data_IF_311525253776
#
_entry.id   IF_311525253776
#
_cell.length_a   1.000
_cell.length_b   1.000
_cell.length_c   1.000
_cell.angle_alpha   90.00
_cell.angle_beta   90.00
_cell.angle_gamma   90.00
#
_symmetry.space_group_name_H-M   'P 1'
#
loop_
_entity.id
_entity.type
_entity.pdbx_description
1 polymer ?
#
# COMPACT_ATOMS: atom_id res chain seq x y z
N UNK A 1 -3.29 29.49 -14.22
CA UNK A 1 -2.11 29.37 -13.05
C UNK A 1 -2.85 30.64 -11.77
N UNK A 2 -3.41 30.92 -11.43
CA UNK A 2 -3.85 31.83 -10.24
C UNK A 2 -4.78 30.50 -9.18
N UNK A 3 -5.83 30.19 -10.12
CA UNK A 3 -6.45 29.11 -9.49
C UNK A 3 -5.93 27.92 -8.84
N UNK A 4 -4.99 27.48 -9.36
CA UNK A 4 -4.11 26.65 -8.85
C UNK A 4 -3.13 27.02 -8.04
N UNK A 5 -2.40 27.77 -7.92
CA UNK A 5 -1.80 28.81 -7.29
C UNK A 5 -2.45 28.77 -5.61
N UNK A 6 -3.57 28.95 -5.73
CA UNK A 6 -4.69 29.51 -4.75
C UNK A 6 -5.09 27.98 -3.91
N UNK A 7 -5.35 27.01 -4.89
CA UNK A 7 -5.17 25.82 -4.33
C UNK A 7 -4.40 25.02 -3.28
N UNK A 8 -2.96 25.47 -4.14
CA UNK A 8 -2.04 24.68 -3.10
C UNK A 8 -1.28 25.61 -2.12
N UNK A 9 -2.12 27.02 -1.92
CA UNK A 9 -2.01 27.59 -0.94
C UNK A 9 -2.94 27.26 0.50
N UNK A 10 -4.00 26.94 -0.31
CA UNK A 10 -4.93 26.42 0.95
C UNK A 10 -4.98 25.00 1.53
N UNK A 11 -4.44 24.40 0.73
CA UNK A 11 -3.40 22.74 0.94
C UNK A 11 -2.46 22.83 1.81
N UNK A 12 -1.69 24.14 1.36
CA UNK A 12 -0.34 23.92 2.78
C UNK A 12 -0.97 24.25 4.19
N UNK A 13 -1.92 25.71 3.97
CA UNK A 13 -2.47 26.69 4.93
C UNK A 13 -3.35 25.54 5.84
N UNK A 14 -3.81 24.48 5.27
CA UNK A 14 -4.94 23.81 5.86
C UNK A 14 -4.46 22.36 6.86
N UNK A 15 -3.23 22.26 6.00
CA UNK A 15 -2.19 21.00 6.19
C UNK A 15 -1.53 21.76 8.27
N UNK A 16 -0.84 22.44 7.74
CA UNK A 16 -0.29 23.53 9.32
C UNK A 16 -1.07 23.65 9.93
N UNK A 17 -2.62 24.11 9.83
CA UNK A 17 -3.72 24.20 10.93
C UNK A 17 -4.32 22.85 11.66
N UNK A 18 -3.25 22.21 11.01
CA UNK A 18 -3.66 20.33 11.00
C UNK A 18 -5.54 20.16 10.92
N UNK A 19 -5.87 20.41 10.16
CA UNK A 19 -7.37 20.40 9.49
C UNK A 19 -7.17 18.93 9.24
N UNK A 20 -8.31 17.91 8.91
CA UNK A 20 -7.93 16.48 8.53
C UNK A 20 -7.97 16.48 7.13
N UNK A 21 -7.84 16.16 6.01
CA UNK A 21 -6.91 15.60 4.57
C UNK A 21 -8.25 15.69 4.07
N UNK A 22 -9.37 15.02 4.49
CA UNK A 22 -10.62 15.37 4.02
C UNK A 22 -11.23 16.50 3.45
N UNK A 23 -11.03 17.43 4.81
CA UNK A 23 -11.33 18.90 4.58
C UNK A 23 -10.62 19.55 3.71
N UNK A 24 -9.15 19.44 3.91
CA UNK A 24 -8.59 20.50 3.28
C UNK A 24 -8.58 19.96 2.25
N UNK A 25 -8.84 18.90 1.46
CA UNK A 25 -9.13 18.53 -0.02
C UNK A 25 -9.95 19.25 -0.43
N UNK A 26 -11.47 18.91 0.20
CA UNK A 26 -13.13 19.75 -0.02
C UNK A 26 -12.41 21.38 -0.12
N UNK A 27 -11.88 21.99 0.80
CA UNK A 27 -11.66 23.83 1.14
C UNK A 27 -10.87 23.63 -0.82
N UNK A 28 -9.78 23.08 -0.29
CA UNK A 28 -8.81 23.08 -2.03
C UNK A 28 -9.59 23.73 -3.19
N UNK A 29 -10.95 21.97 -3.31
CA UNK A 29 -11.38 21.88 -4.72
C UNK A 29 -11.89 23.79 -4.55
N UNK A 30 -12.53 23.70 -3.58
CA UNK A 30 -13.71 24.97 -3.61
C UNK A 30 -12.93 26.27 -3.72
N UNK A 31 -11.71 26.57 -3.10
CA UNK A 31 -10.95 27.69 -3.13
C UNK A 31 -10.67 27.93 -4.96
N UNK A 32 -10.28 27.06 -5.54
CA UNK A 32 -9.61 26.60 -7.02
C UNK A 32 -11.02 26.95 -7.81
N UNK A 33 -12.22 26.45 -7.60
CA UNK A 33 -13.50 26.53 -8.11
C UNK A 33 -13.76 28.27 -8.02
N UNK A 34 -14.16 28.53 -7.08
CA UNK A 34 -13.78 29.74 -6.40
C UNK A 34 -13.36 30.88 -7.37
N UNK A 35 -12.07 30.76 -7.29
CA UNK A 35 -11.31 32.20 -8.05
C UNK A 35 -11.21 31.38 -9.87
N UNK A 36 -11.55 30.81 -9.99
CA UNK A 36 -11.41 30.19 -11.72
C UNK A 36 -12.82 30.70 -12.16
N UNK A 37 -14.06 31.01 -11.36
CA UNK A 37 -15.15 31.22 -11.57
C UNK A 37 -16.56 30.80 -12.96
N UNK A 38 -15.72 29.40 -12.73
CA UNK A 38 -16.43 28.74 -14.05
C UNK A 38 -17.21 27.76 -13.41
N UNK A 39 -18.86 28.29 -14.00
CA UNK A 39 -19.84 27.39 -13.44
C UNK A 39 -19.68 25.88 -14.34
N UNK A 40 -19.23 25.84 -15.62
CA UNK A 40 -18.97 24.99 -16.45
C UNK A 40 -18.04 23.65 -15.57
N UNK A 41 -17.18 24.23 -15.09
CA UNK A 41 -16.04 23.39 -14.34
C UNK A 41 -16.76 22.48 -13.29
N UNK A 42 -17.63 23.46 -12.40
CA UNK A 42 -18.02 23.18 -11.53
C UNK A 42 -19.30 22.41 -11.79
N UNK A 43 -20.07 21.93 -12.92
CA UNK A 43 -20.65 21.38 -13.33
C UNK A 43 -20.27 19.75 -13.76
N UNK A 44 -18.98 19.87 -14.12
CA UNK A 44 -18.02 19.15 -14.50
C UNK A 44 -17.48 18.14 -13.39
N UNK A 45 -17.29 18.56 -12.59
CA UNK A 45 -16.75 18.23 -11.49
C UNK A 45 -18.27 17.40 -10.40
N UNK A 46 -19.41 18.35 -10.35
CA UNK A 46 -19.95 17.69 -9.95
C UNK A 46 -20.51 16.26 -10.22
N UNK A 47 -20.66 16.24 -11.86
CA UNK A 47 -20.50 15.32 -12.76
C UNK A 47 -19.72 13.87 -12.68
N UNK A 48 -18.42 14.95 -12.38
CA UNK A 48 -17.91 13.66 -12.13
C UNK A 48 -17.81 12.62 -10.50
N UNK A 49 -18.09 13.52 -9.47
CA UNK A 49 -18.51 12.39 -8.87
C UNK A 49 -19.57 11.44 -8.56
N UNK A 50 -20.33 11.33 -10.09
CA UNK A 50 -21.37 10.43 -9.99
C UNK A 50 -20.77 9.96 -10.88
N UNK A 51 -20.24 9.56 -11.82
CA UNK A 51 -19.17 8.72 -12.81
C UNK A 51 -19.06 7.38 -12.11
N UNK A 52 -20.03 6.23 -12.91
CA UNK A 52 -19.50 5.22 -12.54
C UNK A 52 -18.10 4.58 -11.88
N UNK A 53 -17.04 5.07 -12.27
CA UNK A 53 -15.65 4.87 -12.75
C UNK A 53 -15.34 5.40 -11.77
N UNK A 54 -15.36 6.53 -10.97
CA UNK A 54 -15.12 7.01 -9.44
C UNK A 54 -15.84 6.53 -8.60
N UNK A 55 -17.26 5.83 -8.49
CA UNK A 55 -17.73 4.72 -7.62
C UNK A 55 -17.12 3.88 -7.52
N UNK A 56 -16.80 2.77 -8.56
CA UNK A 56 -16.17 1.88 -8.29
C UNK A 56 -14.40 1.67 -7.61
N UNK A 57 -13.66 3.12 -8.25
CA UNK A 57 -12.24 3.47 -7.24
C UNK A 57 -12.66 3.81 -5.83
N UNK A 58 -14.00 3.99 -5.31
CA UNK A 58 -14.61 4.09 -3.98
C UNK A 58 -14.64 2.97 -3.32
N UNK A 59 -15.69 2.47 -4.11
CA UNK A 59 -15.30 0.68 -3.93
C UNK A 59 -14.04 -0.12 -3.52
N UNK A 60 -13.65 0.13 -4.45
CA UNK A 60 -12.57 -0.55 -4.34
C UNK A 60 -11.51 0.09 -2.95
N UNK A 61 -11.48 1.09 -2.87
CA UNK A 61 -10.86 1.64 -1.48
C UNK A 61 -11.30 1.01 -0.17
N UNK A 62 -12.67 1.04 -0.58
CA UNK A 62 -13.55 0.83 0.47
C UNK A 62 -12.95 -1.08 1.26
N UNK A 63 -13.47 -2.17 0.13
CA UNK A 63 -12.77 -3.23 -0.29
C UNK A 63 -11.79 -3.62 0.53
N UNK A 64 -10.79 -2.95 -0.15
CA UNK A 64 -9.02 -2.81 0.62
C UNK A 64 -9.40 -2.33 1.51
N UNK A 65 -9.83 -1.58 2.53
CA UNK A 65 -9.86 -1.18 3.69
C UNK A 65 -10.48 -1.82 4.66
N UNK A 66 -11.57 -2.72 4.21
CA UNK A 66 -12.01 -3.82 5.55
C UNK A 66 -11.38 -4.85 4.84
N UNK A 67 -10.56 -5.53 3.75
CA UNK A 67 -9.81 -6.55 3.75
C UNK A 67 -8.42 -6.39 5.00
N UNK A 68 -7.78 -5.34 4.97
CA UNK A 68 -7.13 -4.72 5.99
C UNK A 68 -7.23 -4.72 7.50
N UNK A 69 -8.89 -4.09 7.66
CA UNK A 69 -9.42 -4.01 8.81
C UNK A 69 -9.29 -5.84 9.43
N UNK A 70 -10.01 -6.52 8.51
CA UNK A 70 -10.05 -7.86 9.15
C UNK A 70 -8.67 -8.83 9.38
N UNK A 71 -7.60 -8.28 8.24
CA UNK A 71 -6.10 -8.70 8.69
C UNK A 71 -5.43 -8.49 10.08
N UNK A 72 -6.10 -7.40 10.21
CA UNK A 72 -5.48 -6.51 12.14
C UNK A 72 -6.59 -7.37 12.81
N UNK A 73 -8.10 -7.38 12.66
CA UNK A 73 -8.49 -7.88 13.47
C UNK A 73 -8.58 -9.29 13.94
N UNK A 74 -8.52 -10.19 13.02
CA UNK A 74 -8.29 -11.65 13.28
C UNK A 74 -6.94 -12.12 13.65
N UNK A 75 -5.95 -10.94 13.89
CA UNK A 75 -4.21 -11.39 14.08
C UNK A 75 -3.94 -12.16 12.69
N UNK A 76 -3.97 -12.25 11.82
CA UNK A 76 -3.62 -12.75 10.96
C UNK A 76 -2.56 -11.71 9.98
N UNK A 77 -2.42 -10.58 10.40
CA UNK A 77 -1.17 -9.95 10.38
C UNK A 77 0.14 -10.50 11.37
N UNK A 78 -0.32 -10.89 12.62
CA UNK A 78 0.85 -11.49 13.58
C UNK A 78 0.95 -12.68 12.63
N UNK A 79 0.03 -14.20 12.57
CA UNK A 79 0.49 -15.05 11.70
C UNK A 79 1.53 -14.80 10.80
N UNK A 80 1.01 -13.93 9.15
CA UNK A 80 1.83 -13.74 8.28
C UNK A 80 3.14 -13.41 8.70
N UNK A 81 3.29 -12.79 9.49
CA UNK A 81 4.48 -12.31 10.54
C UNK A 81 6.05 -13.54 10.63
N UNK A 82 4.83 -14.51 12.06
CA UNK A 82 5.61 -15.38 12.09
C UNK A 82 5.83 -16.72 10.83
N UNK A 83 5.07 -16.57 10.13
CA UNK A 83 4.83 -17.62 9.07
C UNK A 83 6.10 -17.11 8.29
N UNK A 84 6.54 -15.92 7.97
CA UNK A 84 7.53 -15.03 7.33
C UNK A 84 9.00 -15.63 7.97
N UNK A 85 8.81 -15.03 9.16
CA UNK A 85 10.26 -15.63 10.17
C UNK A 85 10.53 -16.82 10.00
N UNK A 86 9.91 -18.00 10.23
CA UNK A 86 9.62 -19.25 10.01
C UNK A 86 10.11 -20.12 8.76
N UNK A 87 10.05 -19.32 7.45
CA UNK A 87 10.47 -19.74 6.07
C UNK A 87 11.59 -19.35 5.95
N UNK A 88 11.87 -17.90 6.03
CA UNK A 88 12.82 -17.31 5.66
C UNK A 88 14.21 -17.62 6.98
N UNK A 89 15.34 -18.14 6.50
CA UNK A 89 16.58 -18.20 7.30
C UNK A 89 17.56 -17.11 7.38
N UNK A 90 17.22 -16.40 6.40
CA UNK A 90 18.44 -14.96 6.19
C UNK A 90 17.83 -13.75 6.56
N UNK A 91 18.75 -13.34 8.22
CA UNK A 91 18.00 -12.15 8.58
C UNK A 91 17.75 -10.81 7.91
N UNK A 92 19.05 -10.83 6.87
CA UNK A 92 19.00 -9.56 5.82
C UNK A 92 17.96 -9.55 4.72
N UNK A 93 17.38 -10.70 4.73
CA UNK A 93 16.24 -10.95 3.91
C UNK A 93 14.80 -10.51 4.94
N UNK A 94 14.43 -11.34 6.34
CA UNK A 94 13.79 -10.66 7.12
C UNK A 94 13.40 -9.25 7.30
N UNK A 95 14.57 -8.74 7.63
CA UNK A 95 14.79 -6.87 7.55
C UNK A 95 14.15 -6.39 6.73
N UNK A 96 14.00 -6.88 5.45
CA UNK A 96 13.39 -6.21 4.09
C UNK A 96 11.87 -6.58 4.34
N UNK A 97 11.80 -8.02 3.81
CA UNK A 97 10.80 -8.27 3.46
C UNK A 97 9.70 -8.42 4.22
N UNK A 98 9.65 -8.46 5.91
CA UNK A 98 9.12 -7.93 6.90
C UNK A 98 8.16 -6.82 6.82
N UNK A 99 8.92 -5.67 6.97
CA UNK A 99 8.49 -4.34 6.93
C UNK A 99 8.01 -4.43 5.40
N UNK A 100 7.74 -5.08 4.19
CA UNK A 100 7.44 -4.94 3.10
C UNK A 100 5.90 -5.38 3.11
N UNK A 101 6.23 -6.26 3.55
CA UNK A 101 4.75 -7.30 4.15
C UNK A 101 3.64 -6.25 4.61
N UNK A 102 4.21 -6.39 5.85
CA UNK A 102 3.48 -5.06 6.41
C UNK A 102 3.39 -3.61 5.92
N UNK A 103 3.95 -2.86 4.79
CA UNK A 103 3.65 -2.00 4.12
C UNK A 103 2.80 -1.89 3.30
N UNK A 104 2.29 -3.19 2.42
CA UNK A 104 1.81 -3.44 1.47
C UNK A 104 0.33 -3.72 1.66
N UNK A 105 -0.04 -4.30 3.01
CA UNK A 105 -1.07 -4.04 4.01
C UNK A 105 -1.78 -2.80 4.19
N UNK A 106 -0.55 -1.32 4.27
CA UNK A 106 -1.15 -0.21 4.19
C UNK A 106 -1.93 0.22 5.72
N UNK A 107 -1.61 -0.85 6.80
CA UNK A 107 -1.72 -1.23 8.16
C UNK A 107 -1.78 0.41 8.98
N UNK A 108 -2.51 0.95 9.29
CA UNK A 108 -1.58 2.24 10.32
C UNK A 108 -1.05 1.19 11.63
N UNK A 109 0.07 2.30 11.87
CA UNK A 109 1.01 1.61 13.42
C UNK A 109 1.67 0.49 12.80
N UNK A 110 2.10 -0.16 11.60
CA UNK A 110 2.40 -0.80 11.00
C UNK A 110 4.02 -1.13 11.07
N UNK A 111 4.84 0.48 11.37
CA UNK A 111 5.80 0.61 11.71
C UNK A 111 6.37 0.31 13.08
N UNK A 112 5.24 0.47 13.94
CA UNK A 112 5.68 -0.33 15.32
C UNK A 112 5.32 -1.62 15.51
N UNK A 113 4.86 -2.12 14.36
CA UNK A 113 4.59 -3.56 14.46
C UNK A 113 5.64 -4.90 14.15
N UNK A 114 6.56 -3.81 12.89
CA UNK A 114 7.85 -4.76 12.07
C UNK A 114 8.76 -4.18 13.06
N UNK A 115 8.80 -2.74 13.73
CA UNK A 115 9.91 -2.27 14.48
C UNK A 115 10.82 -3.39 15.50
N UNK A 116 10.25 -4.13 16.34
CA UNK A 116 10.61 -5.34 16.97
C UNK A 116 11.58 -6.77 16.50
N UNK A 117 10.82 -7.16 14.95
CA UNK A 117 11.26 -8.03 14.45
C UNK A 117 12.59 -7.10 13.59
N UNK A 118 12.53 -6.05 13.28
CA UNK A 118 13.97 -5.15 12.33
C UNK A 118 14.26 -5.25 13.08
N UNK A 119 14.55 -4.75 14.90
CA UNK A 119 15.44 -4.74 15.72
C UNK A 119 16.30 -5.50 16.51
N UNK A 120 15.01 -6.94 16.28
CA UNK A 120 16.21 -8.60 17.22
C UNK A 120 16.97 -8.59 15.80
N UNK A 121 16.99 -8.82 14.33
CA UNK A 121 17.37 -9.60 13.41
C UNK A 121 18.03 -8.34 12.58
N UNK A 122 18.16 -7.19 12.20
CA UNK A 122 19.23 -6.18 12.39
C UNK A 122 20.24 -6.05 13.74
N UNK A 123 19.99 -6.58 14.54
CA UNK A 123 20.99 -6.62 15.95
C UNK A 123 21.50 -7.95 15.85
N UNK A 124 21.14 -8.82 15.24
CA UNK A 124 21.97 -9.91 14.84
C UNK A 124 23.08 -9.70 14.00
N UNK A 125 22.29 -8.54 12.85
CA UNK A 125 23.49 -8.56 11.40
C UNK A 125 24.87 -7.76 12.09
N UNK A 126 24.49 -6.80 13.37
CA UNK A 126 25.47 -5.86 13.87
C UNK A 126 25.00 -4.42 13.19
N UNK A 127 23.53 -3.99 12.93
CA UNK A 127 23.38 -2.83 12.64
C UNK A 127 23.44 -2.04 13.66
N UNK A 128 23.55 -0.90 13.60
CA UNK A 128 23.14 0.57 14.66
C UNK A 128 21.55 0.34 15.00
N UNK A 129 21.30 1.75 15.52
CA UNK A 129 19.80 1.95 15.63
C UNK A 129 19.30 2.79 14.08
N UNK A 130 20.29 3.42 14.24
CA UNK A 130 19.71 4.11 12.63
C UNK A 130 19.62 3.52 11.77
N UNK A 131 20.21 2.47 11.23
CA UNK A 131 20.69 1.27 10.36
C UNK A 131 19.31 0.36 10.38
N UNK A 132 18.66 0.06 11.26
CA UNK A 132 17.91 -0.70 12.10
C UNK A 132 16.26 -0.05 11.61
N UNK A 133 16.17 1.28 12.20
CA UNK A 133 15.51 2.51 11.33
C UNK A 133 14.89 2.37 10.18
N UNK A 134 16.07 2.64 9.11
CA UNK A 134 16.28 3.04 8.28
C UNK A 134 15.13 1.99 7.47
N UNK A 135 15.80 0.71 7.43
CA UNK A 135 15.57 -0.59 6.94
C UNK A 135 13.69 -0.83 7.28
N UNK A 136 13.20 -0.31 8.62
CA UNK A 136 12.10 -0.45 8.84
C UNK A 136 11.29 0.47 8.17
N UNK A 137 11.94 1.45 7.61
CA UNK A 137 10.71 2.42 7.36
C UNK A 137 10.71 2.14 5.93
N UNK A 138 12.02 2.21 5.42
CA UNK A 138 12.89 2.34 4.13
C UNK A 138 11.64 1.40 2.99
N UNK A 139 12.28 -0.23 3.79
CA UNK A 139 11.17 -1.10 3.10
C UNK A 139 9.59 -1.18 2.85
N UNK A 140 9.04 -1.00 4.40
CA UNK A 140 8.13 -0.19 4.36
C UNK A 140 7.49 0.18 3.13
N UNK A 141 7.97 1.64 2.38
CA UNK A 141 7.84 2.45 1.39
C UNK A 141 7.68 1.99 0.49
N UNK A 142 9.08 1.04 0.50
CA UNK A 142 9.37 0.38 -1.23
C UNK A 142 8.25 -0.07 -1.91
N UNK A 143 7.62 -0.74 -1.26
CA UNK A 143 6.33 -1.82 -2.09
C UNK A 143 5.29 -1.30 -2.35
N UNK A 144 5.06 0.11 -1.78
CA UNK A 144 3.88 0.94 -2.48
C UNK A 144 4.23 1.42 -4.03
N UNK A 145 5.07 1.47 -4.18
CA UNK A 145 5.54 1.99 -5.29
C UNK A 145 5.13 0.44 -6.71
N UNK A 146 4.56 -0.85 -6.20
CA UNK A 146 3.94 -1.85 -7.24
C UNK A 146 3.02 -2.53 -6.86
N UNK A 147 2.80 -2.31 -5.54
CA UNK A 147 1.21 -3.06 -4.81
C UNK A 147 0.23 -2.02 -5.58
N UNK A 148 -0.36 -2.90 -6.33
CA UNK A 148 -1.60 -2.77 -7.14
C UNK A 148 -2.63 -1.96 -6.47
N UNK A 149 -2.84 -2.59 -4.87
CA UNK A 149 -3.98 -3.02 -3.77
C UNK A 149 -3.58 -1.24 -2.99
N UNK A 150 -2.21 -0.51 -3.65
CA UNK A 150 -2.25 0.34 -2.78
C UNK A 150 -2.92 1.59 -3.29
N UNK A 151 -3.57 2.64 -2.21
CA UNK A 151 -4.21 3.35 -2.21
C UNK A 151 -3.51 4.80 -3.40
N UNK A 152 -2.35 4.36 -3.43
CA UNK A 152 -1.43 5.40 -3.88
C UNK A 152 -0.96 5.31 -4.91
N UNK A 153 -1.13 3.82 -5.39
CA UNK A 153 -1.27 3.44 -7.32
C UNK A 153 -2.70 3.35 -7.74
N UNK A 154 -3.79 3.31 -6.78
CA UNK A 154 -5.45 3.85 -7.25
C UNK A 154 -5.73 4.98 -7.29
N UNK A 155 -4.88 6.00 -6.40
CA UNK A 155 -5.39 7.32 -6.60
C UNK A 155 -4.65 7.98 -7.88
N UNK A 156 -3.41 7.66 -7.85
CA UNK A 156 -2.27 8.03 -8.95
C UNK A 156 -3.03 7.44 -10.50
N UNK A 157 -3.47 6.32 -10.70
CA UNK A 157 -4.22 5.91 -12.22
C UNK A 157 -5.38 6.75 -12.18
N UNK A 158 -6.35 6.93 -11.01
CA UNK A 158 -7.41 7.42 -11.68
C UNK A 158 -6.77 9.03 -11.72
N UNK A 159 -5.86 9.86 -11.88
CA UNK A 159 -5.73 10.95 -12.15
C UNK A 159 -4.74 10.79 -13.41
N UNK A 160 -4.02 9.63 -13.50
CA UNK A 160 -3.17 9.95 -14.96
C UNK A 160 -4.08 8.98 -15.82
N UNK A 161 -5.74 8.71 -15.94
CA UNK A 161 -6.44 8.10 -16.58
C UNK A 161 -5.67 6.88 -17.30
N UNK A 162 -4.99 5.99 -16.78
CA UNK A 162 -4.54 4.75 -17.21
C UNK A 162 -4.71 3.40 -16.31
N UNK A 163 -4.12 2.40 -16.52
CA UNK A 163 -4.53 1.27 -15.43
C UNK A 163 -3.29 1.31 -14.38
N UNK A 164 -4.26 0.96 -13.04
CA UNK A 164 -3.48 0.79 -11.72
C UNK A 164 -1.90 -0.20 -12.25
N UNK A 165 -2.17 -1.51 -12.95
CA UNK A 165 -0.97 -2.41 -13.62
C UNK A 165 -0.25 -1.42 -14.33
N UNK A 166 -0.72 -0.38 -15.43
CA UNK A 166 0.64 0.28 -16.15
C UNK A 166 0.97 1.25 -15.00
N UNK A 167 1.01 2.12 -14.47
CA UNK A 167 0.90 2.78 -13.37
C UNK A 167 2.47 1.33 -12.55
N UNK A 168 1.85 0.63 -11.98
CA UNK A 168 2.61 -0.42 -11.33
C UNK A 168 3.80 -0.86 -12.09
N UNK A 169 3.84 -1.07 -13.22
CA UNK A 169 4.72 -1.68 -14.08
C UNK A 169 5.98 0.08 -14.64
N UNK A 170 5.13 0.71 -14.60
CA UNK A 170 6.17 2.13 -15.07
C UNK A 170 6.95 2.57 -14.05
N UNK A 171 6.74 1.83 -12.56
CA UNK A 171 7.05 2.53 -11.77
C UNK A 171 8.22 1.26 -10.98
N UNK A 172 8.38 -0.18 -11.56
CA UNK A 172 9.19 -1.20 -11.50
C UNK A 172 10.24 -0.33 -11.12
N UNK A 173 10.84 0.54 -12.61
CA UNK A 173 12.76 0.91 -12.10
C UNK A 173 12.85 1.88 -11.13
N UNK A 174 11.92 2.48 -10.65
CA UNK A 174 11.96 3.05 -8.77
C UNK A 174 12.10 2.05 -8.07
N UNK A 175 11.25 1.13 -8.29
CA UNK A 175 10.78 -0.19 -7.03
C UNK A 175 12.50 -0.82 -7.18
N UNK A 176 13.01 -1.37 -8.08
CA UNK A 176 14.42 -1.73 -8.16
C UNK A 176 15.43 -1.22 -7.84
N UNK A 177 15.10 0.63 -7.68
CA UNK A 177 16.73 1.03 -7.56
C UNK A 177 16.21 1.24 -5.98
N UNK A 178 15.26 1.27 -5.46
CA UNK A 178 15.26 1.19 -4.01
C UNK A 178 15.15 0.41 -3.17
N UNK A 179 14.98 -0.72 -3.88
CA UNK A 179 15.29 -1.93 -3.45
C UNK A 179 17.10 -2.33 -3.19
N UNK A 180 17.67 -1.51 -4.20
CA UNK A 180 18.94 -1.74 -4.70
C UNK A 180 19.57 -0.58 -3.63
N UNK A 181 19.05 0.60 -3.74
CA UNK A 181 19.80 1.74 -2.69
C UNK A 181 19.66 0.60 -1.37
N UNK A 182 18.34 0.30 -0.61
CA UNK A 182 18.16 -0.18 0.46
C UNK A 182 19.40 -1.36 0.97
N UNK A 183 19.69 -1.84 -0.14
CA UNK A 183 20.65 -3.14 -0.24
C UNK A 183 22.05 -2.37 0.33
N UNK A 184 22.50 -1.69 -1.10
CA UNK A 184 23.60 -0.94 -1.21
C UNK A 184 24.04 0.23 -0.01
N UNK A 185 22.97 0.69 0.87
CA UNK A 185 23.34 1.30 1.84
C UNK A 185 23.34 1.00 3.25
N UNK A 186 22.87 -0.52 3.64
CA UNK A 186 22.59 -0.89 4.61
C UNK A 186 22.77 -2.15 5.27
N UNK A 187 22.16 -3.27 3.96
CA UNK A 187 22.08 -4.57 4.29
C UNK A 187 23.46 -5.29 3.64
N UNK A 188 24.38 -4.27 2.77
CA UNK A 188 25.67 -5.11 2.23
C UNK A 188 26.51 -4.72 3.32
N UNK A 189 26.25 -3.69 4.32
CA UNK A 189 27.64 -3.88 5.81
C UNK A 189 26.91 -5.00 6.61
N UNK A 190 25.66 -5.16 7.03
CA UNK A 190 25.48 -6.75 7.64
C UNK A 190 26.56 -7.92 7.63
N UNK A 191 26.93 -8.31 8.73
CA UNK A 191 27.40 -9.59 8.89
C UNK A 191 26.99 -10.74 8.05
N UNK A 192 27.68 -11.38 7.34
CA UNK A 192 27.12 -12.84 6.45
C UNK A 192 27.31 -13.50 7.69
N UNK A 193 26.46 -15.38 7.06
CA UNK A 193 26.73 -15.91 7.67
C UNK A 193 25.89 -16.57 9.24
N UNK A 194 25.15 -15.49 9.55
CA UNK A 194 24.36 -15.31 10.57
C UNK A 194 23.21 -15.78 9.78
N UNK A 195 22.40 -17.08 10.10
CA UNK A 195 21.61 -17.46 10.23
C UNK A 195 20.45 -17.74 11.15
N UNK A 196 19.26 -18.01 11.16
CA UNK A 196 18.26 -17.90 11.53
C UNK A 196 17.70 -19.67 11.77
N UNK A 197 17.11 -20.02 12.81
CA UNK A 197 16.42 -21.43 12.51
C UNK A 197 15.20 -20.89 12.30
N UNK A 198 14.64 -21.81 11.01
CA UNK A 198 13.41 -21.47 10.61
C UNK A 198 12.67 -22.83 11.40
N UNK A 199 11.72 -22.11 12.18
CA UNK A 199 10.66 -23.29 12.98
C UNK A 199 9.53 -23.22 12.45
N UNK A 200 9.25 -22.11 11.01
CA UNK A 200 7.60 -22.14 10.46
C UNK A 200 7.17 -23.18 9.73
N UNK A 201 5.67 -23.22 9.54
CA UNK A 201 4.66 -23.59 8.17
C UNK A 201 4.66 -23.07 7.26
N UNK A 202 5.43 -22.98 6.35
CA UNK A 202 5.04 -22.82 4.98
C UNK A 202 3.70 -22.90 4.59
N UNK A 203 2.60 -23.82 4.71
CA UNK A 203 1.62 -24.24 4.93
C UNK A 203 0.71 -23.07 5.84
N UNK A 204 1.13 -22.79 6.49
CA UNK A 204 0.65 -21.84 7.82
C UNK A 204 0.61 -20.45 7.26
N UNK A 205 2.10 -20.27 6.89
CA UNK A 205 2.24 -18.96 5.42
C UNK A 205 1.12 -18.63 4.15
N UNK A 206 1.13 -19.81 3.60
CA UNK A 206 0.51 -19.96 2.48
C UNK A 206 -0.76 -19.30 3.11
N UNK A 207 -1.79 -20.26 3.84
CA UNK A 207 -2.94 -20.22 4.08
C UNK A 207 -3.43 -18.75 4.92
N UNK A 208 -2.41 -18.27 5.38
CA UNK A 208 -2.84 -16.43 5.84
C UNK A 208 -2.87 -16.13 4.83
N UNK A 209 -1.64 -15.91 3.76
CA UNK A 209 -1.17 -15.44 2.59
C UNK A 209 -2.66 -15.13 1.53
N UNK A 210 -2.86 -16.62 1.59
CA UNK A 210 -3.91 -16.82 0.29
C UNK A 210 -5.02 -15.42 -0.21
N UNK A 211 -5.77 -15.32 1.02
CA UNK A 211 -6.64 -14.06 0.76
C UNK A 211 -6.27 -12.86 0.20
N UNK A 212 -5.15 -12.39 0.44
CA UNK A 212 -4.28 -11.52 -0.07
C UNK A 212 -3.94 -11.87 -1.79
N UNK A 213 -3.03 -13.32 -1.96
CA UNK A 213 -2.57 -13.35 -3.40
C UNK A 213 -4.11 -13.58 -3.96
N UNK A 214 -5.16 -14.34 -3.66
CA UNK A 214 -6.38 -14.21 -3.86
C UNK A 214 -7.23 -12.71 -4.58
N UNK A 215 -6.85 -11.69 -3.66
CA UNK A 215 -7.20 -10.31 -4.16
C UNK A 215 -6.40 -9.62 -5.11
N UNK A 216 -5.37 -10.09 -5.22
CA UNK A 216 -4.32 -9.23 -5.93
C UNK A 216 -4.57 -9.97 -7.61
N UNK A 217 -4.53 -11.78 -7.72
CA UNK A 217 -4.83 -12.54 -9.23
C UNK A 217 -5.88 -12.03 -9.50
N UNK A 218 -7.17 -12.16 -8.47
CA UNK A 218 -8.16 -11.46 -9.30
C UNK A 218 -8.99 -10.56 -10.11
N UNK A 219 -8.03 -9.71 -9.21
CA UNK A 219 -8.36 -7.79 -9.57
C UNK A 219 -7.24 -8.01 -10.71
N UNK A 220 -6.10 -8.92 -11.07
CA UNK A 220 -5.13 -8.97 -12.29
C UNK A 220 -6.27 -9.80 -13.16
N UNK A 221 -6.51 -10.47 -13.21
CA UNK A 221 -7.54 -11.91 -14.25
C UNK A 221 -8.62 -11.11 -14.51
N UNK A 222 -9.62 -10.55 -13.75
CA UNK A 222 -10.64 -9.56 -14.03
C UNK A 222 -10.20 -8.19 -15.08
N UNK A 223 -8.90 -7.56 -14.32
CA UNK A 223 -8.21 -6.29 -15.13
C UNK A 223 -8.12 -6.89 -16.34
N UNK A 224 -7.62 -8.09 -16.88
CA UNK A 224 -7.12 -8.73 -18.67
C UNK A 224 -8.37 -8.95 -19.10
N UNK A 225 -9.05 -9.79 -18.40
CA UNK A 225 -9.98 -10.92 -19.22
C UNK A 225 -11.21 -9.75 -19.62
N UNK A 226 -11.95 -8.83 -18.79
CA UNK A 226 -12.85 -8.06 -18.71
C UNK A 226 -12.57 -6.20 -18.84
N UNK A 227 -11.86 -6.56 -20.00
CA UNK A 227 -11.22 -4.73 -20.53
C UNK A 227 -12.39 -3.83 -20.70
N UNK A 228 -13.77 -4.47 -20.90
CA UNK A 228 -14.55 -3.78 -21.17
C UNK A 228 -15.45 -3.08 -19.82
N UNK A 229 -15.06 -3.68 -18.71
CA UNK A 229 -15.72 -2.90 -17.41
C UNK A 229 -14.88 -1.96 -16.49
N UNK A 230 -15.64 -1.33 -16.05
CA UNK A 230 -14.82 0.24 -15.25
C UNK A 230 -13.21 -0.57 -14.49
N UNK A 231 -12.25 0.41 -14.71
CA UNK A 231 -10.96 -0.37 -14.28
C UNK A 231 -10.93 -0.91 -12.80
N UNK A 232 -11.69 0.24 -11.97
CA UNK A 232 -11.57 0.12 -10.33
C UNK A 232 -12.61 -1.23 -10.00
N UNK A 233 -13.21 -1.06 -11.08
CA UNK A 233 -14.21 -2.76 -10.40
C UNK A 233 -14.06 -3.95 -10.83
N UNK A 234 -12.79 -4.36 -11.41
CA UNK A 234 -11.64 -5.26 -11.34
C UNK A 234 -11.34 -5.42 -9.92
N UNK A 235 -10.36 -4.26 -9.47
CA UNK A 235 -9.96 -4.23 -8.26
C UNK A 235 -11.02 -4.84 -7.00
N UNK A 236 -12.16 -3.91 -7.02
CA UNK A 236 -12.96 -4.05 -5.58
C UNK A 236 -13.85 -5.39 -6.03
N UNK A 237 -13.87 -5.72 -6.97
CA UNK A 237 -14.17 -7.49 -6.77
C UNK A 237 -12.73 -8.57 -6.76
N UNK A 238 -11.67 -8.50 -6.84
CA UNK A 238 -10.62 -9.07 -6.20
C UNK A 238 -10.58 -8.56 -4.57
N UNK A 239 -10.12 -7.33 -4.34
CA UNK A 239 -10.41 -7.03 -3.51
C UNK A 239 -11.87 -7.81 -1.79
N UNK A 240 -12.58 -7.48 -2.79
CA UNK A 240 -13.98 -8.36 -2.26
C UNK A 240 -13.57 -9.69 -1.86
N UNK A 241 -13.09 -10.38 -2.55
CA UNK A 241 -13.15 -11.69 -2.94
C UNK A 241 -12.02 -12.22 -1.74
N UNK A 242 -11.40 -11.64 -1.51
CA UNK A 242 -10.26 -11.83 -0.54
C UNK A 242 -10.76 -11.62 0.90
N UNK A 243 -11.96 -10.61 0.79
CA UNK A 243 -12.47 -10.41 1.92
C UNK A 243 -12.80 -11.74 2.58
N UNK A 244 -14.09 -11.93 1.49
CA UNK A 244 -15.02 -13.49 1.78
C UNK A 244 -14.10 -14.40 2.23
N UNK A 245 -12.68 -14.72 1.36
CA UNK A 245 -11.59 -15.93 1.44
C UNK A 245 -11.36 -15.53 2.88
N UNK A 246 -11.08 -14.79 3.75
CA UNK A 246 -10.41 -14.41 5.02
C UNK A 246 -11.57 -14.80 5.78
N UNK A 247 -13.40 -14.04 5.56
CA UNK A 247 -14.03 -14.85 6.47
C UNK A 247 -14.15 -16.07 6.68
N UNK A 248 -14.13 -16.85 5.16
CA UNK A 248 -14.34 -18.36 5.63
C UNK A 248 -12.98 -18.95 6.30
N UNK A 249 -11.83 -18.61 5.92
CA UNK A 249 -11.23 -19.18 7.15
C UNK A 249 -10.70 -18.71 8.42
N UNK A 250 -11.73 -18.02 8.97
CA UNK A 250 -11.54 -17.73 10.16
C UNK A 250 -12.63 -18.49 10.88
N UNK A 251 -13.50 -19.13 10.54
CA UNK A 251 -14.66 -19.75 10.76
C UNK A 251 -14.14 -21.62 10.77
#
# INVERSE_FOLDING_TARGET
>A
MLALAVGLMTIALAVVMRFPLWATMLASSLAMLAVSGSLPLFLKAVEGVGRLEYLCLYLAACSISVLVSLYRESGAIDKLSRGLLGVIRQPKLITALVPSVLGALSIPGGALMSAPIVDKMGGELGFNKAQRLFLNIWYRHVIFLVYPLSPTILVASALAGTSVWSIALRTLPSFCAMVLMGYLLVLRGGKRGVEVEACGDLKELMSVSSPLLLAVTLALMFQLYMSQLPRYLAVAAGASAGVLALLILKE
#
